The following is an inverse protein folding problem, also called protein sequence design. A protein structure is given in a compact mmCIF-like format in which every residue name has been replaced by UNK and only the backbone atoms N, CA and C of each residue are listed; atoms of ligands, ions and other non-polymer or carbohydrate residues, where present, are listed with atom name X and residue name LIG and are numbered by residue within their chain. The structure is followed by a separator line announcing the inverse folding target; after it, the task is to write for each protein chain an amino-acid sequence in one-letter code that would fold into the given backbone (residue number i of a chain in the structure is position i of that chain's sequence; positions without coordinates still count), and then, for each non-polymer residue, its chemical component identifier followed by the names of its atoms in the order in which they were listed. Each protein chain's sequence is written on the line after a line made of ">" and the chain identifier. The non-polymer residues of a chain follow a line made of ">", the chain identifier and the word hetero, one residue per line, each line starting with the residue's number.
data_IF_857616789775
#
_entry.id   IF_857616789775
#
_cell.length_a   1.000
_cell.length_b   1.000
_cell.length_c   1.000
_cell.angle_alpha   90.00
_cell.angle_beta   90.00
_cell.angle_gamma   90.00
#
_symmetry.space_group_name_H-M   'P 1'
#
loop_
_entity.id
_entity.type
_entity.pdbx_description
1 polymer ?
#
# COMPACT_ATOMS: atom_id res chain seq x y z
N UNK A 1 -8.15 -14.32 12.48
CA UNK A 1 -6.87 -15.47 12.27
C UNK A 1 -5.49 -14.56 12.87
N UNK A 2 -5.05 -14.98 13.60
CA UNK A 2 -3.59 -14.94 14.21
C UNK A 2 -2.70 -14.42 13.07
N UNK A 3 -2.27 -13.32 12.95
CA UNK A 3 -1.20 -12.94 11.43
C UNK A 3 0.12 -13.57 11.88
N UNK A 4 0.55 -14.13 11.89
CA UNK A 4 1.68 -14.10 12.04
C UNK A 4 2.91 -13.45 11.24
N UNK A 5 3.94 -13.42 11.57
CA UNK A 5 4.85 -12.57 11.24
C UNK A 5 5.37 -13.01 9.83
N UNK A 6 5.66 -13.99 9.43
CA UNK A 6 5.72 -14.98 7.81
C UNK A 6 4.64 -14.40 7.26
N UNK A 7 3.09 -14.98 7.83
CA UNK A 7 2.11 -14.08 6.60
C UNK A 7 2.06 -13.15 6.19
N UNK A 8 3.09 -12.11 7.61
CA UNK A 8 2.92 -10.28 6.63
C UNK A 8 3.78 -10.20 6.00
N UNK A 9 4.90 -11.03 5.72
CA UNK A 9 5.72 -11.00 5.26
C UNK A 9 5.74 -11.38 4.42
N UNK A 10 5.00 -12.45 3.82
CA UNK A 10 4.35 -13.14 2.50
C UNK A 10 3.61 -12.10 1.81
N UNK A 11 2.53 -11.37 2.43
CA UNK A 11 1.87 -10.38 1.85
C UNK A 11 2.76 -8.87 1.38
N UNK A 12 3.71 -8.82 2.14
CA UNK A 12 4.23 -7.61 1.83
C UNK A 12 4.77 -8.06 1.03
N UNK A 13 5.62 -8.88 0.24
CA UNK A 13 6.24 -9.31 -0.88
C UNK A 13 5.31 -9.70 -1.86
N UNK A 14 3.91 -9.99 -1.54
CA UNK A 14 2.95 -10.07 -2.83
C UNK A 14 2.76 -8.60 -3.40
N UNK A 15 2.45 -7.74 -2.28
CA UNK A 15 2.31 -6.33 -2.49
C UNK A 15 3.52 -5.84 -3.49
N UNK A 16 4.54 -5.89 -3.30
CA UNK A 16 5.37 -5.39 -3.93
C UNK A 16 5.52 -6.19 -5.19
N UNK A 17 5.34 -7.41 -5.57
CA UNK A 17 5.40 -7.78 -6.77
C UNK A 17 4.03 -7.34 -7.36
N UNK A 18 2.88 -6.97 -7.31
CA UNK A 18 1.62 -6.84 -7.46
C UNK A 18 1.61 -5.03 -8.10
N UNK A 19 2.38 -4.21 -7.42
CA UNK A 19 2.31 -2.93 -7.61
C UNK A 19 3.97 -2.38 -8.23
N UNK A 20 4.78 -2.89 -7.67
CA UNK A 20 5.98 -2.56 -8.29
C UNK A 20 6.49 -2.45 -10.01
N UNK A 21 5.25 -3.63 -10.97
CA UNK A 21 5.83 -3.41 -12.25
C UNK A 21 5.08 -2.36 -12.70
N UNK A 22 4.46 -1.41 -12.07
CA UNK A 22 3.38 -0.37 -12.51
C UNK A 22 4.41 0.62 -12.91
N UNK A 23 4.44 1.31 -13.97
CA UNK A 23 5.86 2.56 -14.77
C UNK A 23 5.47 3.55 -13.62
N UNK A 24 4.05 4.05 -13.27
CA UNK A 24 3.70 5.30 -12.56
C UNK A 24 3.99 5.12 -11.02
N UNK A 25 4.46 4.14 -10.86
CA UNK A 25 4.48 3.44 -9.14
C UNK A 25 5.83 3.72 -8.63
N UNK A 26 6.16 5.12 -8.04
CA UNK A 26 7.67 5.63 -7.84
C UNK A 26 7.96 5.18 -5.98
N UNK A 27 7.28 4.60 -4.91
CA UNK A 27 7.28 4.40 -3.95
C UNK A 27 5.81 3.66 -3.47
N UNK A 28 6.25 2.32 -2.59
CA UNK A 28 5.37 2.03 -1.58
C UNK A 28 5.10 1.67 0.03
N UNK A 29 4.67 2.34 0.79
CA UNK A 29 4.49 2.29 2.08
C UNK A 29 3.41 1.97 2.69
N UNK A 30 3.78 0.88 3.34
CA UNK A 30 2.66 0.27 4.72
C UNK A 30 2.44 1.18 5.41
N UNK A 31 1.60 1.41 6.35
CA UNK A 31 1.63 2.17 7.59
C UNK A 31 -0.01 1.50 7.96
N UNK A 32 -0.15 2.51 9.20
CA UNK A 32 -1.70 1.65 10.12
C UNK A 32 -1.55 0.57 11.00
N UNK A 33 -2.51 0.01 11.42
CA UNK A 33 -2.18 -1.07 12.11
C UNK A 33 -1.91 -2.37 11.92
N UNK A 34 -1.57 -2.35 10.72
CA UNK A 34 -1.13 -3.99 9.78
C UNK A 34 0.56 -4.23 10.54
N UNK A 35 1.39 -3.16 10.91
CA UNK A 35 2.82 -3.35 10.96
C UNK A 35 2.63 -3.53 12.45
N UNK A 36 2.22 -3.25 13.56
CA UNK A 36 2.24 -3.37 15.08
C UNK A 36 1.10 -4.24 15.38
N UNK A 37 -0.14 -4.31 15.01
CA UNK A 37 -1.22 -5.20 15.74
C UNK A 37 -0.78 -6.89 15.61
N UNK A 38 -1.39 -7.81 16.28
CA UNK A 38 -1.14 -8.75 16.15
C UNK A 38 -2.05 -9.37 15.65
N UNK A 39 -3.27 -8.81 15.26
CA UNK A 39 -4.45 -9.24 14.35
C UNK A 39 -5.31 -8.23 13.66
N UNK A 40 -4.26 -7.14 12.67
CA UNK A 40 -4.73 -6.20 12.02
C UNK A 40 -5.96 -6.51 11.62
N UNK A 41 -7.00 -5.91 11.28
CA UNK A 41 -8.28 -5.71 10.36
C UNK A 41 -8.22 -5.74 9.00
N UNK A 42 -7.36 -4.70 8.47
CA UNK A 42 -6.96 -4.08 7.36
C UNK A 42 -5.52 -3.94 7.30
N UNK A 43 -4.58 -3.94 5.87
CA UNK A 43 -3.15 -3.31 5.32
C UNK A 43 -3.99 -1.63 4.41
N UNK A 44 -3.21 -0.80 5.44
CA UNK A 44 -3.31 0.39 4.71
C UNK A 44 -2.23 1.00 3.67
N UNK A 45 -1.92 1.19 2.70
CA UNK A 45 -1.02 0.99 1.71
C UNK A 45 -0.98 3.06 0.89
N UNK A 46 0.23 3.20 1.35
CA UNK A 46 0.64 4.54 0.68
C UNK A 46 1.40 3.94 -0.93
N UNK A 47 0.68 4.65 -2.00
CA UNK A 47 1.75 4.19 -3.30
C UNK A 47 1.72 5.66 -4.21
N UNK A 48 2.28 6.38 -4.05
CA UNK A 48 3.52 7.36 -4.40
C UNK A 48 3.45 6.80 -5.82
N UNK A 49 3.36 7.84 -6.54
CA UNK A 49 2.89 7.83 -8.14
C UNK A 49 3.22 9.45 -8.84
N UNK A 50 2.94 8.96 -10.15
CA UNK A 50 3.44 10.25 -11.34
C UNK A 50 2.66 10.15 -12.44
N UNK A 51 1.80 9.45 -12.32
CA UNK A 51 0.74 9.37 -13.39
C UNK A 51 -0.16 10.94 -13.10
N UNK A 52 -0.84 11.50 -14.11
CA UNK A 52 -1.84 12.08 -14.88
C UNK A 52 -3.46 11.00 -14.54
N UNK A 53 -3.21 10.00 -14.27
CA UNK A 53 -4.41 9.38 -14.05
C UNK A 53 -5.20 10.29 -13.13
N UNK A 54 -6.48 9.63 -13.17
CA UNK A 54 -7.77 11.04 -11.76
C UNK A 54 -7.50 9.48 -11.06
N UNK A 55 -7.90 10.46 -9.08
CA UNK A 55 -7.65 9.12 -8.33
C UNK A 55 -8.14 7.62 -8.24
N UNK A 56 -9.41 7.76 -8.41
CA UNK A 56 -10.50 6.66 -8.93
C UNK A 56 -9.68 5.57 -9.56
N UNK A 57 -9.69 5.87 -11.04
CA UNK A 57 -8.97 5.06 -11.56
C UNK A 57 -7.87 4.21 -11.28
N UNK A 58 -6.65 5.09 -10.76
CA UNK A 58 -5.54 4.36 -9.94
C UNK A 58 -6.05 3.41 -8.97
N UNK A 59 -6.63 3.95 -8.28
CA UNK A 59 -7.49 3.54 -7.18
C UNK A 59 -7.60 2.03 -7.27
N UNK A 60 -8.48 1.86 -8.24
CA UNK A 60 -9.59 0.85 -8.86
C UNK A 60 -8.54 -0.07 -9.47
N UNK A 61 -7.52 0.00 -10.64
CA UNK A 61 -6.39 -0.06 -11.03
C UNK A 61 -5.78 -0.78 -9.85
N UNK A 62 -5.15 -0.24 -9.20
CA UNK A 62 -4.91 -1.21 -7.41
C UNK A 62 -4.99 -2.05 -6.73
N UNK A 63 -6.79 -1.77 -6.61
CA UNK A 63 -7.60 -3.15 -5.82
C UNK A 63 -7.26 -3.87 -7.36
N UNK A 64 -7.65 -3.84 -8.35
CA UNK A 64 -7.42 -5.02 -9.21
C UNK A 64 -6.51 -5.64 -9.32
N UNK A 65 -4.91 -5.07 -9.29
CA UNK A 65 -3.77 -5.89 -9.44
C UNK A 65 -3.84 -6.49 -8.06
N UNK A 66 -4.31 -6.51 -6.94
CA UNK A 66 -4.03 -6.67 -5.40
C UNK A 66 -5.01 -7.70 -5.27
N UNK A 67 -6.08 -8.15 -6.10
CA UNK A 67 -7.43 -8.97 -5.82
C UNK A 67 -6.52 -9.92 -4.78
N UNK A 68 -5.97 -10.54 -5.21
CA UNK A 68 -5.58 -12.47 -4.30
C UNK A 68 -5.23 -11.86 -2.88
N UNK A 69 -4.67 -10.49 -2.48
CA UNK A 69 -4.33 -9.65 -1.04
C UNK A 69 -5.75 -9.80 -0.30
N UNK A 70 -6.43 -9.20 -0.93
CA UNK A 70 -7.67 -8.41 -0.67
C UNK A 70 -8.42 -9.62 -0.03
N UNK A 71 -8.59 -10.96 -0.37
CA UNK A 71 -9.69 -11.90 -0.21
C UNK A 71 -8.78 -12.79 0.64
N UNK A 72 -7.49 -12.15 1.40
CA UNK A 72 -6.66 -12.80 2.92
C UNK A 72 -7.34 -11.52 3.98
N UNK A 73 -7.06 -10.46 3.41
CA UNK A 73 -7.44 -9.32 4.70
C UNK A 73 -7.62 -8.04 3.52
N UNK A 74 -8.62 -7.27 4.16
CA UNK A 74 -9.39 -6.00 3.31
C UNK A 74 -7.93 -5.15 3.17
N UNK A 75 -7.90 -4.52 1.87
CA UNK A 75 -6.54 -3.30 1.83
C UNK A 75 -7.53 -2.63 1.48
N UNK A 76 -6.72 -1.52 2.04
CA UNK A 76 -6.95 -0.04 1.40
C UNK A 76 -5.67 0.87 0.92
N UNK A 77 -5.99 1.18 -0.63
CA UNK A 77 -5.18 1.57 -1.10
C UNK A 77 -5.25 3.07 -1.89
N UNK A 78 -4.13 3.95 -1.44
CA UNK A 78 -4.02 5.25 -1.49
C UNK A 78 -3.23 6.03 -2.46
N UNK A 79 -3.72 6.05 -3.79
CA UNK A 79 -2.85 6.81 -4.78
C UNK A 79 -2.29 8.46 -4.08
N UNK A 80 -0.92 8.56 -4.11
CA UNK A 80 -0.57 9.49 -3.37
C UNK A 80 -0.09 9.94 -4.67
N UNK A 81 0.15 11.16 -5.37
CA UNK A 81 0.51 12.33 -6.17
C UNK A 81 2.35 12.57 -5.58
N UNK A 82 3.36 12.77 -6.30
CA UNK A 82 4.38 13.03 -5.61
C UNK A 82 4.84 14.91 -4.93
N UNK A 83 3.62 15.13 -5.59
CA UNK A 83 3.12 16.84 -5.31
C UNK A 83 2.51 17.21 -4.52
N UNK A 84 1.92 16.19 -3.71
CA UNK A 84 0.68 16.26 -2.48
C UNK A 84 1.50 17.26 -1.43
N UNK A 85 0.26 18.15 -1.07
CA UNK A 85 0.93 18.97 -0.22
C UNK A 85 1.03 17.85 1.22
N UNK A 86 2.02 18.41 2.13
CA UNK A 86 2.38 17.94 3.43
C UNK A 86 1.38 18.34 4.35
N UNK A 87 1.29 17.15 4.63
CA UNK A 87 -0.33 16.86 5.86
C UNK A 87 -0.02 16.41 7.00
N UNK A 88 -0.66 16.57 7.64
CA UNK A 88 -0.28 15.18 9.21
C UNK A 88 -0.44 13.91 8.76
N UNK A 89 -1.10 13.79 7.31
CA UNK A 89 -1.76 12.16 7.11
C UNK A 89 -0.35 11.38 6.66
N UNK A 90 -0.02 12.78 5.41
CA UNK A 90 1.60 12.30 5.06
C UNK A 90 2.72 11.79 6.15
N UNK A 91 2.90 12.52 7.34
CA UNK A 91 3.54 12.01 8.36
C UNK A 91 3.39 11.22 8.64
N UNK A 92 1.77 10.62 8.87
CA UNK A 92 1.74 8.62 9.79
C UNK A 92 2.15 7.73 8.31
N UNK A 93 2.17 8.17 7.08
CA UNK A 93 2.74 7.11 5.92
C UNK A 93 4.13 7.47 6.08
N UNK A 94 4.58 8.69 6.39
CA UNK A 94 6.51 8.46 6.23
C UNK A 94 6.87 7.43 7.63
N UNK A 95 5.95 7.82 8.67
CA UNK A 95 6.53 6.92 9.42
C UNK A 95 6.49 5.06 9.01
N UNK A 96 5.61 4.84 8.33
CA UNK A 96 5.01 3.65 7.88
C UNK A 96 6.57 2.81 7.48
N UNK A 97 6.39 1.43 7.09
CA UNK A 97 7.46 0.63 6.18
C UNK A 97 7.54 0.62 4.79
N UNK A 98 8.70 1.41 4.29
CA UNK A 98 9.14 1.33 3.10
C UNK A 98 9.22 -0.16 2.30
N UNK A 99 8.25 -0.61 1.55
CA UNK A 99 8.68 -2.25 0.65
C UNK A 99 9.36 -1.87 -0.38
N UNK A 100 8.76 -1.11 -1.44
CA UNK A 100 9.59 -0.41 -2.06
C UNK A 100 9.71 1.01 -2.88
N UNK A 101 11.10 1.21 -3.40
CA UNK A 101 11.34 2.59 -4.04
C UNK A 101 11.96 2.63 -5.36
N UNK A 102 11.97 2.85 -6.28
CA UNK A 102 12.52 3.04 -7.36
C UNK A 102 13.54 4.10 -7.47
#
# INVERSE_FOLDING_TARGET
>A
MKFSNEIKDRLKRELKACLSPEKEVNKIILFGSFLTAKNPNDIDVAVFQDSDEPYLSLAMKYRKLTRKIAQVIPLDIIPIRSNAPHTEFLNEIESGELIYER
#
